data_IF_696630013892
#
_entry.id   IF_696630013892
#
_cell.length_a   1.000
_cell.length_b   1.000
_cell.length_c   1.000
_cell.angle_alpha   90.00
_cell.angle_beta   90.00
_cell.angle_gamma   90.00
#
_symmetry.space_group_name_H-M   'P 1'
#
loop_
_entity.id
_entity.type
_entity.pdbx_description
1 polymer ?
#
# COMPACT_ATOMS: atom_id res chain seq x y z
N UNK A 1 23.31 0.19 -7.00
CA UNK A 1 22.63 -1.54 -6.82
C UNK A 1 21.97 -1.41 -7.62
N UNK A 2 21.86 -2.86 -8.69
CA UNK A 2 20.81 -2.80 -9.57
C UNK A 2 20.32 -4.65 -8.63
N UNK A 3 19.29 -4.53 -8.56
CA UNK A 3 18.27 -5.57 -7.99
C UNK A 3 17.33 -6.00 -9.06
N UNK A 4 17.15 -7.45 -9.19
CA UNK A 4 16.73 -8.32 -10.52
C UNK A 4 14.98 -7.92 -10.28
N UNK A 5 14.52 -7.96 -10.52
CA UNK A 5 12.76 -8.35 -11.07
C UNK A 5 12.49 -8.91 -10.26
N UNK A 6 12.78 -10.30 -9.74
CA UNK A 6 12.25 -11.59 -8.96
C UNK A 6 12.31 -11.01 -7.79
N UNK A 7 13.56 -10.45 -7.66
CA UNK A 7 14.45 -9.98 -6.50
C UNK A 7 13.45 -9.15 -6.05
N UNK A 8 12.60 -7.65 -6.95
CA UNK A 8 11.94 -7.06 -5.88
C UNK A 8 10.98 -7.56 -5.43
N UNK A 9 10.16 -8.34 -5.75
CA UNK A 9 9.11 -8.38 -6.43
C UNK A 9 8.87 -9.42 -4.96
N UNK A 10 9.55 -10.84 -4.76
CA UNK A 10 9.82 -11.44 -2.90
C UNK A 10 9.78 -10.05 -2.25
N UNK A 11 10.77 -9.24 -2.27
CA UNK A 11 11.03 -8.09 -1.21
C UNK A 11 9.46 -7.60 -1.02
N UNK A 12 9.32 -7.25 -1.90
CA UNK A 12 7.62 -6.69 -1.98
C UNK A 12 6.59 -7.23 -1.20
N UNK A 13 6.56 -8.79 -1.25
CA UNK A 13 5.30 -9.14 -0.42
C UNK A 13 6.08 -9.32 0.70
N UNK A 14 7.28 -9.89 0.82
CA UNK A 14 7.74 -10.21 1.95
C UNK A 14 7.58 -8.60 3.62
N UNK A 15 7.69 -7.68 2.68
CA UNK A 15 7.32 -6.58 4.01
C UNK A 15 5.96 -6.09 3.57
N UNK A 16 5.35 -6.11 2.55
CA UNK A 16 3.94 -6.30 2.38
C UNK A 16 3.41 -7.07 3.59
N UNK A 17 3.13 -8.71 3.46
CA UNK A 17 3.28 -9.07 4.98
C UNK A 17 3.78 -8.73 6.09
N UNK A 18 4.35 -8.25 6.22
CA UNK A 18 4.77 -8.18 7.93
C UNK A 18 4.20 -6.77 8.59
N UNK A 19 3.76 -5.44 7.25
CA UNK A 19 3.14 -4.84 7.78
C UNK A 19 1.89 -5.06 7.98
N UNK A 20 1.44 -5.81 6.96
CA UNK A 20 0.05 -6.33 7.21
C UNK A 20 -0.13 -7.31 8.30
N UNK A 21 0.28 -8.04 8.88
CA UNK A 21 0.73 -8.31 10.46
C UNK A 21 0.02 -7.01 11.42
N UNK A 22 1.33 -6.46 10.79
CA UNK A 22 0.81 -5.21 12.02
C UNK A 22 -0.17 -4.40 12.24
N UNK A 23 -0.34 -4.31 11.04
CA UNK A 23 -2.25 -3.64 10.88
C UNK A 23 -3.22 -4.58 11.51
N UNK A 24 -2.72 -5.62 11.24
CA UNK A 24 -4.12 -6.69 11.99
C UNK A 24 -4.06 -6.55 13.39
N UNK A 25 -2.55 -6.92 13.93
CA UNK A 25 -2.49 -6.94 15.69
C UNK A 25 -2.83 -5.91 16.39
N UNK A 26 -3.04 -4.59 15.48
CA UNK A 26 -3.05 -3.33 15.97
C UNK A 26 -4.92 -3.09 15.93
N UNK A 27 -5.20 -3.58 15.13
CA UNK A 27 -6.60 -3.12 14.70
C UNK A 27 -7.82 -4.81 15.86
N UNK A 28 -6.76 -5.39 15.72
CA UNK A 28 -7.57 -6.04 16.59
C UNK A 28 -7.90 -5.81 18.32
N UNK A 29 -6.34 -5.31 18.74
CA UNK A 29 -6.36 -4.64 19.99
C UNK A 29 -7.22 -3.66 20.15
N UNK A 30 -7.83 -2.73 18.97
CA UNK A 30 -8.35 -1.30 18.88
C UNK A 30 -9.91 -2.13 18.99
N UNK A 31 -9.88 -3.18 18.48
CA UNK A 31 -11.42 -3.19 18.31
C UNK A 31 -11.74 -3.73 19.36
N UNK A 32 -11.29 -4.54 19.99
CA UNK A 32 -11.32 -4.78 21.68
C UNK A 32 -12.26 -3.53 22.69
N UNK A 33 -11.43 -2.44 22.23
CA UNK A 33 -11.86 -1.28 22.69
C UNK A 33 -12.66 -0.39 22.62
N UNK A 34 -12.82 -0.29 20.94
CA UNK A 34 -14.09 0.10 20.61
C UNK A 34 -14.75 -0.32 19.19
N UNK A 35 -16.09 -0.62 19.01
CA UNK A 35 -16.66 -0.97 17.98
C UNK A 35 -16.84 -0.31 16.93
N UNK A 36 -16.51 0.98 17.11
CA UNK A 36 -16.73 2.14 15.89
C UNK A 36 -15.71 1.94 14.91
N UNK A 37 -14.28 1.64 15.27
CA UNK A 37 -13.32 1.48 14.61
C UNK A 37 -13.64 0.49 13.27
N UNK A 38 -14.96 -0.34 13.41
CA UNK A 38 -15.36 -1.49 12.14
C UNK A 38 -15.82 -0.65 11.04
N UNK A 39 -16.75 0.54 10.96
CA UNK A 39 -17.10 1.42 10.25
C UNK A 39 -16.24 1.97 9.13
N UNK A 40 -15.07 2.60 10.31
CA UNK A 40 -13.94 2.74 9.13
C UNK A 40 -13.46 2.51 8.53
N UNK A 41 -12.87 1.04 8.55
CA UNK A 41 -12.68 -0.33 7.68
C UNK A 41 -13.26 0.12 6.35
N UNK A 42 -14.67 -0.12 6.49
CA UNK A 42 -15.96 -0.23 5.57
C UNK A 42 -15.48 0.87 4.81
N UNK A 43 -15.39 2.25 4.95
CA UNK A 43 -15.23 3.44 3.91
C UNK A 43 -14.15 3.61 3.02
N UNK A 44 -12.91 2.72 3.68
CA UNK A 44 -11.98 2.70 2.40
C UNK A 44 -12.46 1.54 1.20
N UNK A 45 -13.35 0.98 1.36
CA UNK A 45 -13.96 -0.16 0.05
C UNK A 45 -14.09 0.75 -1.15
N UNK A 46 -14.17 1.56 -1.38
CA UNK A 46 -14.86 2.56 -2.85
C UNK A 46 -13.22 3.26 -2.77
N UNK A 47 -12.59 3.63 -1.96
CA UNK A 47 -11.31 4.22 -2.49
C UNK A 47 -10.48 3.22 -3.07
N UNK A 48 -10.22 2.04 -2.57
CA UNK A 48 -9.77 0.45 -2.92
C UNK A 48 -10.11 0.86 -4.38
N UNK A 49 -11.55 0.59 -5.02
CA UNK A 49 -11.87 -0.13 -5.73
C UNK A 49 -11.50 1.44 -7.16
N UNK A 50 -11.78 2.59 -6.61
CA UNK A 50 -11.30 4.07 -7.47
C UNK A 50 -9.88 3.41 -7.92
N UNK A 51 -8.81 3.78 -6.66
CA UNK A 51 -7.66 3.47 -7.09
C UNK A 51 -7.35 2.03 -8.01
N UNK A 52 -7.47 1.10 -7.78
CA UNK A 52 -7.55 0.12 -8.77
C UNK A 52 -7.86 0.15 -10.19
N UNK A 53 -9.17 0.68 -10.23
CA UNK A 53 -9.31 1.19 -11.77
C UNK A 53 -8.53 2.38 -11.96
N UNK A 54 -7.92 3.08 -11.41
CA UNK A 54 -6.98 4.26 -11.88
C UNK A 54 -5.70 2.80 -12.40
N UNK A 55 -5.00 2.72 -11.65
CA UNK A 55 -3.96 1.38 -11.47
C UNK A 55 -4.34 0.66 -13.39
N UNK A 56 -5.48 -0.05 -13.18
CA UNK A 56 -5.78 -0.69 -14.73
C UNK A 56 -6.03 0.61 -15.89
N UNK A 57 -6.38 1.69 -15.55
CA UNK A 57 -6.23 2.69 -16.62
C UNK A 57 -4.57 2.83 -17.08
N UNK A 58 -3.80 2.45 -16.13
CA UNK A 58 -2.23 3.07 -16.44
C UNK A 58 -2.33 4.80 -16.05
N UNK A 59 -2.92 4.97 -15.34
CA UNK A 59 -2.93 6.32 -14.63
C UNK A 59 -2.28 5.91 -13.02
N UNK A 60 -1.16 5.51 -13.28
CA UNK A 60 -0.48 5.76 -11.83
C UNK A 60 -0.06 6.47 -10.92
N UNK A 61 0.44 7.58 -11.49
CA UNK A 61 0.99 8.45 -10.76
C UNK A 61 -0.58 9.29 -10.10
N UNK A 62 -1.42 9.15 -11.15
CA UNK A 62 -2.28 10.27 -10.30
C UNK A 62 -2.74 9.14 -9.42
N UNK A 63 -3.00 8.02 -9.27
CA UNK A 63 -3.29 7.43 -8.65
C UNK A 63 -2.50 7.37 -7.48
N UNK A 64 -0.83 7.34 -7.41
CA UNK A 64 -0.50 7.35 -6.39
C UNK A 64 -0.31 9.22 -5.56
N UNK A 65 -0.80 9.61 -5.93
CA UNK A 65 -0.75 11.41 -5.54
C UNK A 65 -2.20 11.43 -4.83
N UNK A 66 -3.24 10.71 -5.32
CA UNK A 66 -4.21 10.58 -4.43
C UNK A 66 -4.32 9.91 -2.94
N UNK A 67 -3.80 8.80 -3.45
CA UNK A 67 -3.11 7.55 -2.39
C UNK A 67 -2.81 8.61 -0.87
N UNK A 68 -1.30 9.26 -2.02
CA UNK A 68 -0.29 10.57 -0.44
C UNK A 68 -1.19 11.17 -0.09
N UNK A 69 -2.01 12.27 -0.83
CA UNK A 69 -2.75 13.24 -0.11
C UNK A 69 -3.98 12.82 1.35
N UNK A 70 -4.06 11.53 0.93
CA UNK A 70 -5.11 10.67 1.85
C UNK A 70 -4.23 10.22 2.97
N UNK A 71 -2.85 9.88 2.89
CA UNK A 71 -1.53 9.84 3.84
C UNK A 71 -1.54 11.08 4.73
N UNK A 72 -1.33 12.01 4.08
CA UNK A 72 -0.84 13.33 4.77
C UNK A 72 -1.81 13.62 5.66
N UNK A 73 -3.03 13.71 5.21
CA UNK A 73 -4.42 14.13 5.93
C UNK A 73 -5.03 12.76 6.91
N UNK A 74 -4.28 11.80 7.34
CA UNK A 74 -4.72 11.10 8.30
C UNK A 74 -4.01 9.82 8.11
N UNK A 75 -3.57 9.62 9.64
CA UNK A 75 -2.57 8.70 10.18
C UNK A 75 -3.30 7.55 10.62
N UNK A 76 -4.37 6.74 10.51
CA UNK A 76 -5.54 6.01 10.75
C UNK A 76 -4.54 4.85 9.75
N UNK A 77 -4.40 3.48 10.47
CA UNK A 77 -4.15 2.23 10.25
C UNK A 77 -5.15 1.63 8.72
N UNK A 78 -6.46 2.20 8.55
CA UNK A 78 -6.78 2.22 7.17
C UNK A 78 -6.44 2.72 6.04
N UNK A 79 -5.49 4.04 6.53
CA UNK A 79 -5.23 4.47 5.43
C UNK A 79 -3.61 3.96 5.05
N UNK A 80 -3.32 3.22 6.24
CA UNK A 80 -2.15 2.43 5.76
C UNK A 80 -1.97 1.15 5.23
N UNK A 81 -3.48 0.93 5.16
CA UNK A 81 -4.01 -0.69 4.54
C UNK A 81 -4.37 -0.20 3.48
N UNK A 82 -5.10 0.56 3.17
CA UNK A 82 -5.01 1.35 1.68
C UNK A 82 -3.93 1.59 0.64
N UNK A 83 -2.70 2.05 1.15
CA UNK A 83 -1.20 2.10 0.84
C UNK A 83 -0.96 0.89 0.52
N UNK A 84 -1.02 0.03 1.34
CA UNK A 84 -0.43 -1.43 1.39
C UNK A 84 -0.71 -2.03 0.29
N UNK A 85 -2.55 -2.35 0.16
CA UNK A 85 -3.26 -2.70 -0.86
C UNK A 85 -2.94 -2.22 -2.47
N UNK A 86 -2.84 -0.87 -2.22
CA UNK A 86 -2.26 0.00 -3.66
C UNK A 86 -1.11 -0.77 -3.88
N UNK A 87 0.03 -0.81 -3.08
CA UNK A 87 1.18 -1.47 -4.11
C UNK A 87 1.51 -3.03 -3.73
N UNK A 88 0.42 -3.72 -3.24
CA UNK A 88 0.22 -4.96 -3.74
C UNK A 88 -0.51 -5.20 -4.91
N UNK A 89 -1.32 -4.15 -5.17
CA UNK A 89 -1.96 -4.67 -6.76
C UNK A 89 -0.96 -4.40 -7.29
N UNK A 90 -0.41 -3.08 -7.65
CA UNK A 90 0.14 -2.56 -8.29
C UNK A 90 1.63 -3.61 -8.88
N UNK A 91 2.07 -4.33 -7.75
CA UNK A 91 3.24 -5.67 -7.78
C UNK A 91 2.26 -6.82 -8.00
N UNK A 92 1.24 -7.18 -8.72
CA UNK A 92 0.59 -7.99 -9.37
C UNK A 92 0.52 -7.64 -10.83
N UNK A 93 0.66 -6.81 -11.17
CA UNK A 93 1.02 -6.47 -12.53
C UNK A 93 1.84 -7.26 -13.66
N UNK A 94 1.94 -7.38 -14.84
CA UNK A 94 3.27 -7.67 -15.48
C UNK A 94 3.95 -6.94 -15.18
N UNK A 95 5.41 -7.16 -15.64
CA UNK A 95 6.27 -6.13 -16.02
C UNK A 95 6.10 -5.49 -17.72
N UNK A 96 5.75 -6.10 -18.47
CA UNK A 96 4.97 -5.67 -19.22
C UNK A 96 4.16 -4.49 -19.49
N UNK A 97 2.90 -4.42 -18.28
CA UNK A 97 2.33 -3.50 -17.68
C UNK A 97 2.47 -2.42 -17.04
N UNK A 98 3.50 -2.55 -16.59
CA UNK A 98 4.48 -1.74 -15.71
C UNK A 98 5.47 -0.75 -16.58
N UNK A 99 6.01 -1.42 -17.26
CA UNK A 99 7.00 -0.91 -18.31
C UNK A 99 6.13 0.28 -19.37
N UNK A 100 5.01 0.31 -19.71
CA UNK A 100 4.33 0.30 -20.60
C UNK A 100 3.15 1.63 -20.12
N UNK A 101 3.47 1.90 -18.76
CA UNK A 101 2.91 2.91 -18.05
C UNK A 101 4.23 3.50 -16.93
N UNK A 102 5.47 3.32 -17.73
CA UNK A 102 6.49 4.21 -16.95
C UNK A 102 6.41 3.81 -15.21
N UNK A 103 6.33 2.40 -15.02
CA UNK A 103 6.31 3.06 -13.62
C UNK A 103 7.37 1.53 -13.37
N UNK A 104 8.09 1.28 -12.48
CA UNK A 104 9.20 0.13 -11.88
C UNK A 104 8.87 -0.47 -10.58
N UNK A 105 9.32 -1.67 -10.92
CA UNK A 105 9.28 -2.40 -9.61
C UNK A 105 9.64 -1.59 -8.26
N UNK A 106 11.25 -1.22 -8.38
CA UNK A 106 11.62 -0.42 -7.88
C UNK A 106 11.00 0.68 -7.08
N UNK A 107 9.96 1.12 -7.67
CA UNK A 107 8.83 2.53 -6.83
C UNK A 107 7.97 1.92 -6.47
N UNK A 108 7.76 0.73 -7.08
CA UNK A 108 6.58 -0.36 -5.83
C UNK A 108 7.58 -1.07 -4.55
N UNK A 109 8.52 -0.96 -4.33
CA UNK A 109 9.37 -1.31 -3.10
C UNK A 109 9.48 0.10 -2.29
N UNK A 110 9.74 0.85 -3.28
CA UNK A 110 9.95 2.86 -2.74
C UNK A 110 8.84 3.24 -1.75
N UNK A 111 8.03 2.56 -2.55
CA UNK A 111 6.45 3.35 -1.87
C UNK A 111 6.34 2.58 -0.77
N UNK A 112 6.14 1.24 -0.67
CA UNK A 112 6.00 0.56 0.48
C UNK A 112 7.31 0.85 1.87
N UNK A 113 7.90 1.31 0.69
CA UNK A 113 9.43 1.77 2.48
C UNK A 113 9.04 3.21 2.96
N UNK A 114 8.27 3.84 2.05
CA UNK A 114 7.91 5.30 2.40
C UNK A 114 6.68 4.97 3.36
N UNK A 115 5.68 4.12 3.21
CA UNK A 115 4.65 3.40 3.82
C UNK A 115 4.79 3.25 5.50
N UNK A 116 6.16 2.46 5.86
CA UNK A 116 6.79 2.14 6.76
C UNK A 116 6.94 3.32 7.54
N UNK A 117 7.53 4.61 6.62
CA UNK A 117 8.34 5.66 7.25
C UNK A 117 7.45 6.63 7.83
N UNK A 118 6.38 6.99 6.93
CA UNK A 118 5.43 7.40 7.48
C UNK A 118 4.34 7.69 8.48
N UNK A 119 4.59 5.68 8.66
CA UNK A 119 3.46 5.14 10.04
C UNK A 119 4.51 4.64 11.32
N UNK A 120 5.64 5.66 11.03
CA UNK A 120 6.29 4.72 12.15
C UNK A 120 6.68 3.35 12.51
N UNK A 121 6.58 3.08 11.29
CA UNK A 121 7.14 1.27 11.24
C UNK A 121 8.63 1.05 10.89
N UNK A 122 9.38 2.56 11.04
CA UNK A 122 10.92 1.82 10.24
C UNK A 122 11.34 1.47 11.60
N UNK A 123 12.64 0.95 10.46
CA UNK A 123 13.48 -0.33 11.97
C UNK A 123 12.56 -1.80 12.17
N UNK A 124 11.46 -2.08 11.51
CA UNK A 124 10.96 -3.45 11.83
C UNK A 124 11.47 -4.62 11.18
N UNK A 125 12.23 -4.03 10.21
CA UNK A 125 12.67 -5.30 9.36
C UNK A 125 14.54 -4.88 8.92
#
# INVERSE_FOLDING_TARGET
>A
MYFSQDYLIRQIEIISRYIAEVVFHRKNRDFSLTAENHYESRNNSDDFLYLYSLIDKGEIDFAENILYEKIENNKFLDILELGLDFYSYLNSKSEEFLETNNFSRQEIFDGIKDLQDKFGLKGLL
#
